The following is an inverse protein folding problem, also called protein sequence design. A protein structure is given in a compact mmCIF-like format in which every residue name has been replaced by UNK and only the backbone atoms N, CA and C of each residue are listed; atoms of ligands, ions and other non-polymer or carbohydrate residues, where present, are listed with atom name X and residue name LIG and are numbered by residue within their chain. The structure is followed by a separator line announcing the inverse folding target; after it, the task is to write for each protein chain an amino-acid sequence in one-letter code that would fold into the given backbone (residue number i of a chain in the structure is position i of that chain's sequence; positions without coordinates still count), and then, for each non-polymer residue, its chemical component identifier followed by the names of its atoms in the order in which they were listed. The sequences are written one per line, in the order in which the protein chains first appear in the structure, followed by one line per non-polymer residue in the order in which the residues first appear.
data_IF_335034169285
#
_entry.id   IF_335034169285
#
_cell.length_a   1.000
_cell.length_b   1.000
_cell.length_c   1.000
_cell.angle_alpha   90.00
_cell.angle_beta   90.00
_cell.angle_gamma   90.00
#
_symmetry.space_group_name_H-M   'P 1'
#
loop_
_entity.id
_entity.type
_entity.pdbx_description
1 polymer ?
#
# COMPACT_ATOMS: atom_id res chain seq x y z
N UNK A 1 12.38 -3.41 11.16
CA UNK A 1 12.41 -2.93 10.07
C UNK A 1 11.42 -1.21 9.70
N UNK A 2 10.90 -0.74 10.21
CA UNK A 2 9.90 0.07 10.77
C UNK A 2 10.29 1.07 11.54
N UNK A 3 10.87 1.95 11.03
CA UNK A 3 11.23 3.58 12.00
C UNK A 3 10.21 4.27 11.87
N UNK A 4 9.66 4.69 10.60
CA UNK A 4 8.33 5.52 11.21
C UNK A 4 7.24 5.05 10.09
N UNK A 5 5.91 5.80 10.18
CA UNK A 5 4.84 5.74 8.91
C UNK A 5 5.34 6.60 7.98
N UNK A 6 5.06 5.57 6.62
CA UNK A 6 4.73 6.33 5.09
C UNK A 6 3.54 7.20 4.93
N UNK A 7 3.63 8.51 5.02
CA UNK A 7 2.31 9.33 5.02
C UNK A 7 2.18 9.44 3.63
N UNK A 8 1.44 9.19 2.99
CA UNK A 8 0.46 9.93 1.22
C UNK A 8 0.53 11.45 1.60
N UNK A 9 1.68 11.91 0.69
CA UNK A 9 0.81 13.78 0.63
C UNK A 9 0.08 13.55 -0.92
N UNK A 10 -0.46 15.12 -0.48
CA UNK A 10 -1.41 15.65 -1.83
C UNK A 10 -2.41 14.65 -1.94
N UNK A 11 -3.09 13.98 -1.12
CA UNK A 11 -3.99 13.83 -1.23
C UNK A 11 -5.29 14.15 -0.50
N UNK A 12 -6.30 14.85 -1.79
CA UNK A 12 -7.37 16.16 -1.86
C UNK A 12 -8.50 15.75 -0.22
N UNK A 13 -8.44 16.48 0.43
CA UNK A 13 -9.04 16.45 1.45
C UNK A 13 -8.53 15.70 2.47
N UNK A 14 -7.27 15.08 2.52
CA UNK A 14 -7.47 14.24 3.66
C UNK A 14 -5.55 14.42 4.16
N UNK A 15 -5.62 13.87 5.48
CA UNK A 15 -4.54 13.93 5.83
C UNK A 15 -3.99 12.82 6.64
N UNK A 16 -2.65 12.35 7.01
CA UNK A 16 -2.64 10.88 7.76
C UNK A 16 -3.24 9.57 7.40
N UNK A 17 -3.21 9.41 5.95
CA UNK A 17 -3.20 8.22 5.03
C UNK A 17 -1.67 7.77 4.68
N UNK A 18 -1.46 6.44 5.32
CA UNK A 18 -0.53 6.26 5.25
C UNK A 18 -0.55 4.62 4.63
N UNK A 19 0.63 3.90 3.93
CA UNK A 19 0.84 2.60 3.94
C UNK A 19 1.28 1.57 4.60
N UNK A 20 0.57 1.03 4.56
CA UNK A 20 0.58 -0.43 6.09
C UNK A 20 0.31 -1.75 5.95
N UNK A 21 0.76 -2.91 6.28
CA UNK A 21 0.25 -4.25 6.19
C UNK A 21 -1.37 -4.28 7.30
N UNK A 22 -2.06 -4.83 6.68
CA UNK A 22 -2.99 -5.50 7.32
C UNK A 22 -4.03 -6.85 6.92
N UNK A 23 -4.60 -7.28 7.63
CA UNK A 23 -5.33 -8.89 7.24
C UNK A 23 -6.92 -8.20 6.40
N UNK A 24 -7.60 -8.03 6.67
CA UNK A 24 -9.07 -7.14 6.06
C UNK A 24 -9.14 -5.89 5.82
N UNK A 25 -10.37 -6.14 5.67
CA UNK A 25 -11.03 -4.27 4.83
C UNK A 25 -11.05 -3.60 6.04
N UNK A 26 -11.40 -4.17 7.40
CA UNK A 26 -11.48 -3.47 8.38
C UNK A 26 -10.24 -2.52 9.14
N UNK A 27 -8.90 -2.75 8.51
CA UNK A 27 -8.19 -2.38 8.77
C UNK A 27 -7.57 -1.11 7.78
N UNK A 28 -8.56 -0.61 6.97
CA UNK A 28 -7.97 0.34 6.16
C UNK A 28 -7.84 1.72 6.93
N UNK A 29 -9.06 2.02 7.75
CA UNK A 29 -9.44 3.26 8.28
C UNK A 29 -8.78 4.23 7.10
N UNK A 30 -8.94 4.00 5.79
CA UNK A 30 -8.36 5.36 4.82
C UNK A 30 -6.95 5.07 4.58
N UNK A 31 -6.60 4.13 4.82
CA UNK A 31 -5.23 3.73 4.65
C UNK A 31 -4.95 2.77 3.35
N UNK A 32 -3.67 2.84 3.01
CA UNK A 32 -3.89 1.75 1.88
C UNK A 32 -2.99 0.62 2.30
N UNK A 33 -3.56 -0.36 2.34
CA UNK A 33 -3.55 -2.18 2.82
C UNK A 33 -2.38 -2.64 1.59
N UNK A 34 -1.15 -3.03 1.85
CA UNK A 34 0.04 -3.80 0.26
C UNK A 34 0.12 -5.45 1.07
N UNK A 35 -0.10 -5.91 -0.03
CA UNK A 35 -0.09 -7.58 -0.07
C UNK A 35 -0.07 -7.79 -1.78
N UNK A 36 0.71 -9.24 -1.45
CA UNK A 36 1.04 -9.69 -3.15
C UNK A 36 0.21 -10.47 -3.06
N UNK A 37 -0.62 -11.19 -2.21
CA UNK A 37 -1.82 -12.21 -2.12
C UNK A 37 -2.87 -12.24 -1.86
N UNK A 38 -3.93 -12.10 -2.29
CA UNK A 38 -5.53 -12.44 -1.46
C UNK A 38 -6.08 -13.66 -1.90
N UNK A 39 -6.80 -14.14 -0.72
CA UNK A 39 -7.96 -15.07 -0.86
C UNK A 39 -8.94 -14.41 -0.73
N UNK A 40 -9.32 -14.78 -1.58
CA UNK A 40 -11.42 -14.40 -1.82
C UNK A 40 -12.08 -15.80 -1.22
N UNK A 41 -12.95 -15.74 -0.63
CA UNK A 41 -14.15 -16.72 -0.78
C UNK A 41 -15.49 -16.24 -0.81
N UNK A 42 -16.40 -17.03 -0.56
CA UNK A 42 -17.63 -16.02 -0.95
C UNK A 42 -18.06 -15.16 0.70
N UNK A 43 -17.43 -15.22 1.35
CA UNK A 43 -18.09 -14.27 2.38
C UNK A 43 -16.82 -13.77 3.45
N UNK A 44 -15.38 -14.00 2.69
CA UNK A 44 -14.30 -13.27 3.01
C UNK A 44 -13.78 -13.08 2.09
N UNK A 45 -12.91 -11.75 1.99
CA UNK A 45 -11.91 -11.08 1.30
C UNK A 45 -10.69 -10.81 2.74
N UNK A 46 -9.43 -11.89 2.44
CA UNK A 46 -8.58 -11.80 3.58
C UNK A 46 -7.03 -11.69 2.22
N UNK A 47 -6.11 -10.28 2.66
CA UNK A 47 -4.42 -9.95 2.17
C UNK A 47 -4.21 -10.91 3.41
N UNK A 48 -2.95 -11.85 2.27
CA UNK A 48 -2.31 -12.66 3.02
C UNK A 48 -0.93 -12.31 2.78
N UNK A 49 0.21 -12.62 3.33
CA UNK A 49 1.67 -12.21 3.10
C UNK A 49 2.07 -10.69 2.97
N UNK A 50 0.70 -9.74 3.61
CA UNK A 50 1.11 -8.23 4.22
C UNK A 50 1.94 -7.77 4.20
N UNK A 51 2.52 -8.65 5.90
CA UNK A 51 3.44 -8.11 6.32
C UNK A 51 5.21 -7.93 5.56
N UNK A 52 4.78 -9.27 5.11
CA UNK A 52 6.47 -9.70 4.66
C UNK A 52 6.02 -8.49 3.28
N UNK A 53 5.33 -8.39 2.32
CA UNK A 53 5.13 -7.53 1.36
C UNK A 53 5.39 -5.94 1.63
N UNK A 54 4.95 -5.81 2.75
CA UNK A 54 5.02 -4.19 3.06
C UNK A 54 6.31 -4.07 4.06
N UNK A 55 7.19 -5.05 4.47
CA UNK A 55 8.52 -5.10 5.06
C UNK A 55 9.23 -4.81 3.82
N UNK A 56 9.59 -5.05 2.90
CA UNK A 56 9.84 -5.38 1.41
C UNK A 56 10.16 -3.78 0.98
N UNK A 57 8.49 -3.66 0.46
CA UNK A 57 8.34 -2.35 0.30
C UNK A 57 8.53 -1.15 0.83
N UNK A 58 8.31 -1.58 2.20
CA UNK A 58 9.01 -0.29 3.08
C UNK A 58 10.57 0.25 2.85
N UNK A 59 11.42 -1.16 3.13
CA UNK A 59 13.07 -0.93 3.43
C UNK A 59 13.38 -0.51 1.42
N UNK A 60 12.91 -0.75 0.68
CA UNK A 60 12.92 -0.10 -0.56
C UNK A 60 12.47 1.95 -0.54
N UNK A 61 11.48 2.01 -0.31
CA UNK A 61 10.97 3.49 -0.22
C UNK A 61 11.85 4.00 0.58
N UNK A 62 12.06 3.51 2.04
CA UNK A 62 13.24 3.81 2.98
C UNK A 62 14.40 4.65 2.41
N UNK A 63 15.04 3.70 1.61
CA UNK A 63 16.00 3.85 0.90
C UNK A 63 15.85 4.85 -0.09
N UNK A 64 14.94 4.74 -1.21
CA UNK A 64 14.59 5.70 -2.27
C UNK A 64 14.54 7.25 -1.29
N UNK A 65 13.52 7.60 -0.30
CA UNK A 65 13.37 8.73 0.28
C UNK A 65 14.78 9.17 0.73
N UNK A 66 15.45 8.58 1.72
CA UNK A 66 16.62 8.59 2.85
C UNK A 66 17.95 9.01 1.28
N UNK A 67 17.71 8.61 0.02
CA UNK A 67 18.84 9.11 -0.81
C UNK A 67 18.07 10.04 -1.52
N UNK A 68 17.30 11.01 -1.07
CA UNK A 68 16.30 12.57 -1.24
C UNK A 68 15.64 12.04 -2.69
N UNK A 69 15.68 10.80 -3.11
CA UNK A 69 14.54 10.68 -4.53
C UNK A 69 13.22 10.71 -3.94
N UNK A 70 12.29 11.24 -4.95
CA UNK A 70 10.84 11.50 -5.06
C UNK A 70 10.51 10.50 -5.34
N UNK A 71 9.36 10.05 -4.72
CA UNK A 71 8.44 8.58 -4.98
C UNK A 71 7.29 9.41 -5.29
N UNK A 72 6.77 8.51 -6.00
CA UNK A 72 5.14 8.73 -6.34
C UNK A 72 4.32 7.60 -6.43
N UNK A 73 3.14 7.56 -5.91
CA UNK A 73 2.36 6.73 -5.84
C UNK A 73 0.99 7.56 -7.41
N UNK A 74 0.76 6.63 -7.83
CA UNK A 74 -0.51 6.61 -9.07
C UNK A 74 -1.54 5.76 -8.64
N UNK A 75 -2.69 5.73 -8.18
CA UNK A 75 -4.05 4.59 -8.15
C UNK A 75 -4.25 4.86 -9.62
N UNK A 76 -4.85 2.96 -10.34
CA UNK A 76 -5.40 3.41 -11.61
C UNK A 76 -6.86 2.37 -11.18
N UNK A 77 -7.56 2.58 -12.01
CA UNK A 77 -8.63 1.95 -11.94
C UNK A 77 -8.00 0.58 -12.65
N UNK A 78 -9.28 -0.54 -12.79
CA UNK A 78 -9.03 -1.57 -13.49
C UNK A 78 -8.94 -2.11 -15.00
N UNK A 79 -9.21 -0.44 -15.36
CA UNK A 79 -9.70 -0.38 -16.83
C UNK A 79 -7.99 0.09 -17.34
N UNK A 80 -7.41 0.49 -16.93
CA UNK A 80 -6.05 1.12 -16.36
C UNK A 80 -5.05 -0.38 -17.37
N UNK A 81 -5.52 -1.85 -16.87
CA UNK A 81 -5.50 -2.77 -16.69
C UNK A 81 -5.01 -3.31 -18.52
N UNK A 82 -6.07 -2.77 -18.91
CA UNK A 82 -6.50 -3.60 -20.25
C UNK A 82 -5.41 -2.74 -21.60
N UNK A 83 -5.03 -1.85 -21.07
CA UNK A 83 -3.95 -0.73 -21.97
C UNK A 83 -2.69 -1.32 -21.67
N UNK A 84 -2.29 -2.31 -20.97
CA UNK A 84 -0.82 -3.01 -20.66
C UNK A 84 -0.88 -4.21 -21.42
N UNK A 85 -1.58 -4.58 -22.55
CA UNK A 85 -1.34 -5.73 -23.11
C UNK A 85 -1.80 -5.17 -24.82
#
# INVERSE_FOLDING_TARGET
WFSYHLEIKNVPHFKGICLHHGGGHHDTAGCILVSDSSTISSENKTLTNSKYTFEQLYRFLERQIGEGKKVQLTIKDEQWINQLQ
#
